data_IF_258072092182
#
_entry.id   IF_258072092182
#
_cell.length_a   1.000
_cell.length_b   1.000
_cell.length_c   1.000
_cell.angle_alpha   90.00
_cell.angle_beta   90.00
_cell.angle_gamma   90.00
#
_symmetry.space_group_name_H-M   'P 1'
#
loop_
_entity.id
_entity.type
_entity.pdbx_description
1 polymer ?
#
# COMPACT_ATOMS: atom_id res chain seq x y z
N UNK A 1 -42.21 -14.95 33.60
CA UNK A 1 -43.66 -15.41 33.26
C UNK A 1 -44.72 -14.36 34.23
N UNK A 2 -45.34 -13.57 33.12
CA UNK A 2 -46.58 -13.36 33.28
C UNK A 2 -46.93 -12.30 32.50
N UNK A 3 -47.97 -13.03 31.56
CA UNK A 3 -48.79 -12.11 30.29
C UNK A 3 -50.10 -11.48 31.25
N UNK A 4 -50.49 -10.40 30.90
CA UNK A 4 -51.85 -10.33 30.74
C UNK A 4 -52.45 -9.26 29.17
N UNK A 5 -52.87 -9.74 28.70
CA UNK A 5 -53.94 -9.00 27.51
C UNK A 5 -55.28 -8.61 27.87
N UNK A 6 -55.89 -7.48 26.62
CA UNK A 6 -57.37 -6.90 27.15
C UNK A 6 -57.25 -5.69 25.74
N UNK A 7 -57.31 -5.36 24.63
CA UNK A 7 -58.76 -5.51 23.89
C UNK A 7 -60.06 -4.74 24.49
N UNK A 8 -59.92 -3.42 22.97
CA UNK A 8 -60.99 -3.12 22.83
C UNK A 8 -60.74 -2.57 21.09
N UNK A 9 -61.89 -3.38 20.49
CA UNK A 9 -62.58 -3.03 18.82
C UNK A 9 -63.98 -2.06 18.96
N UNK A 10 -63.70 -1.65 18.22
CA UNK A 10 -65.10 -1.58 17.42
C UNK A 10 -65.43 0.08 16.77
N UNK A 11 -65.68 0.26 15.20
CA UNK A 11 -67.36 0.80 14.80
C UNK A 11 -66.99 1.68 14.25
N UNK A 12 -66.94 1.44 12.47
CA UNK A 12 -67.64 1.74 11.90
C UNK A 12 -68.99 2.47 11.36
N UNK A 13 -69.06 3.74 10.52
CA UNK A 13 -70.56 3.43 10.13
C UNK A 13 -70.20 4.68 8.65
N UNK A 14 -70.66 4.41 7.80
CA UNK A 14 -70.51 4.82 6.15
C UNK A 14 -72.08 6.16 6.15
N UNK A 15 -71.69 6.80 5.42
CA UNK A 15 -72.87 7.03 4.38
C UNK A 15 -72.84 8.08 3.76
N UNK A 16 -72.18 8.81 2.20
CA UNK A 16 -73.14 8.94 1.06
C UNK A 16 -73.75 10.51 0.74
N UNK A 17 -72.51 11.27 0.19
CA UNK A 17 -72.87 11.67 -0.99
C UNK A 17 -73.96 13.28 -0.99
N UNK A 18 -73.92 14.10 -1.35
CA UNK A 18 -73.82 14.11 -3.32
C UNK A 18 -73.38 15.68 -3.56
N UNK A 19 -72.79 15.86 -4.94
CA UNK A 19 -73.27 17.05 -5.61
C UNK A 19 -72.70 18.58 -6.24
N UNK A 20 -72.12 19.01 -6.32
CA UNK A 20 -72.05 20.09 -8.00
C UNK A 20 -72.60 21.48 -7.41
N UNK A 21 -71.49 22.50 -7.43
CA UNK A 21 -71.73 23.94 -8.72
C UNK A 21 -70.14 24.17 -8.84
N UNK A 22 -69.69 24.10 -9.80
CA UNK A 22 -69.00 25.02 -10.91
C UNK A 22 -68.48 25.99 -10.17
N UNK A 23 -67.05 26.09 -10.83
CA UNK A 23 -66.21 26.98 -10.33
C UNK A 23 -65.26 27.03 -12.11
N UNK A 24 -65.49 27.75 -12.88
CA UNK A 24 -65.03 28.10 -14.16
C UNK A 24 -63.80 28.76 -13.85
N UNK A 25 -62.63 28.93 -14.23
CA UNK A 25 -61.23 30.26 -14.37
C UNK A 25 -60.11 29.54 -15.08
N UNK A 26 -60.73 29.70 -16.32
CA UNK A 26 -59.41 29.56 -17.10
C UNK A 26 -58.77 30.96 -16.96
N UNK A 27 -57.34 30.66 -17.08
CA UNK A 27 -56.32 30.92 -18.20
C UNK A 27 -55.13 31.57 -17.04
N UNK A 28 -53.66 31.65 -17.44
CA UNK A 28 -52.27 32.45 -16.96
C UNK A 28 -51.87 31.69 -16.93
N UNK A 29 -50.33 31.62 -17.26
CA UNK A 29 -48.97 30.99 -16.53
C UNK A 29 -48.68 29.59 -16.58
N UNK A 30 -49.09 28.99 -17.99
CA UNK A 30 -47.67 28.17 -18.02
C UNK A 30 -46.71 29.13 -17.56
N UNK A 31 -45.60 29.23 -16.88
CA UNK A 31 -44.14 29.94 -16.51
C UNK A 31 -43.22 28.92 -18.08
N UNK A 32 -42.90 29.21 -18.58
CA UNK A 32 -42.26 28.25 -19.12
C UNK A 32 -40.45 28.95 -19.13
N UNK A 33 -40.52 27.48 -17.52
CA UNK A 33 -38.71 27.52 -17.49
C UNK A 33 -37.79 27.42 -18.50
N UNK A 34 -36.72 28.01 -18.17
CA UNK A 34 -36.20 28.27 -19.39
C UNK A 34 -35.48 26.39 -19.49
N UNK A 35 -35.46 26.05 -20.63
CA UNK A 35 -34.85 24.75 -20.92
C UNK A 35 -33.38 24.72 -20.83
N UNK A 36 -32.84 23.78 -19.68
CA UNK A 36 -31.41 23.88 -19.31
C UNK A 36 -30.53 23.78 -20.78
N UNK A 37 -29.39 24.48 -21.26
CA UNK A 37 -28.74 24.24 -22.51
C UNK A 37 -28.10 22.94 -22.68
N UNK A 38 -28.61 22.30 -23.68
CA UNK A 38 -27.89 20.71 -23.65
C UNK A 38 -26.44 21.00 -23.86
N UNK A 39 -25.55 20.01 -22.80
CA UNK A 39 -24.36 20.71 -22.66
C UNK A 39 -23.63 19.94 -24.11
N UNK A 40 -24.33 18.40 -24.53
CA UNK A 40 -23.81 17.85 -24.73
C UNK A 40 -23.35 18.54 -26.67
N UNK A 41 -24.26 19.08 -27.05
CA UNK A 41 -24.49 19.39 -28.34
C UNK A 41 -24.01 21.22 -28.36
N UNK A 42 -22.98 21.24 -29.30
CA UNK A 42 -22.67 22.52 -29.93
C UNK A 42 -23.96 23.37 -30.57
N UNK A 43 -23.67 24.58 -29.54
CA UNK A 43 -25.06 25.63 -30.12
C UNK A 43 -24.75 26.55 -31.28
N UNK A 44 -23.88 26.27 -32.29
CA UNK A 44 -23.56 26.55 -33.32
C UNK A 44 -23.74 25.66 -34.31
N UNK A 45 -23.39 24.61 -34.49
CA UNK A 45 -23.87 23.47 -35.31
C UNK A 45 -24.68 22.48 -34.78
N UNK A 46 -25.19 22.03 -33.76
CA UNK A 46 -25.69 20.67 -33.44
C UNK A 46 -24.92 19.59 -32.86
N UNK A 47 -23.58 19.68 -33.40
CA UNK A 47 -22.17 18.61 -33.08
C UNK A 47 -22.29 17.85 -32.09
N UNK A 48 -21.54 16.77 -31.93
CA UNK A 48 -21.01 16.47 -30.44
C UNK A 48 -20.34 17.61 -30.15
N UNK A 49 -19.81 17.83 -28.35
CA UNK A 49 -19.15 18.55 -27.76
C UNK A 49 -18.23 17.36 -26.97
N UNK A 50 -16.50 17.42 -27.42
CA UNK A 50 -16.01 16.66 -26.51
C UNK A 50 -15.58 17.57 -25.52
N UNK A 51 -15.09 17.20 -24.24
CA UNK A 51 -14.52 17.79 -23.24
C UNK A 51 -12.83 17.55 -22.64
N UNK A 52 -12.09 18.66 -23.03
CA UNK A 52 -10.89 18.57 -22.85
C UNK A 52 -10.38 19.26 -21.38
N UNK A 53 -10.14 17.66 -20.69
CA UNK A 53 -10.26 18.20 -19.12
C UNK A 53 -8.85 19.07 -18.96
N UNK A 54 -7.93 18.92 -19.35
CA UNK A 54 -6.41 20.02 -19.33
C UNK A 54 -6.81 21.23 -19.83
N UNK A 55 -7.91 21.82 -20.30
CA UNK A 55 -8.16 23.16 -20.47
C UNK A 55 -9.35 23.33 -20.15
N UNK A 56 -10.04 22.67 -18.85
CA UNK A 56 -11.69 22.71 -18.56
C UNK A 56 -12.45 23.43 -19.90
N UNK A 57 -12.38 22.83 -21.12
CA UNK A 57 -13.42 23.52 -21.87
C UNK A 57 -14.01 22.39 -22.56
N UNK A 58 -15.19 22.19 -23.12
CA UNK A 58 -15.86 22.16 -24.40
C UNK A 58 -15.75 22.09 -25.55
N UNK A 59 -15.40 21.19 -26.72
CA UNK A 59 -14.76 21.43 -27.98
C UNK A 59 -15.59 20.82 -28.90
N UNK A 60 -16.43 21.31 -29.62
CA UNK A 60 -17.17 20.48 -30.73
C UNK A 60 -15.90 19.98 -31.65
N UNK A 61 -16.65 18.51 -32.35
CA UNK A 61 -15.39 18.59 -33.07
C UNK A 61 -15.58 19.18 -34.23
N UNK A 62 -16.69 19.06 -34.91
CA UNK A 62 -17.55 19.70 -35.99
C UNK A 62 -16.86 20.94 -36.48
N UNK A 63 -17.14 22.10 -35.44
CA UNK A 63 -17.19 23.53 -36.02
C UNK A 63 -16.15 23.93 -35.22
N UNK A 64 -14.90 23.23 -34.23
CA UNK A 64 -14.24 23.61 -33.65
C UNK A 64 -14.58 24.73 -32.42
N UNK A 65 -16.25 25.12 -32.18
CA UNK A 65 -16.51 25.91 -31.60
C UNK A 65 -15.99 25.62 -29.76
N UNK A 66 -15.57 26.47 -28.91
CA UNK A 66 -15.34 25.98 -27.63
C UNK A 66 -15.88 27.19 -27.05
N UNK A 67 -16.64 26.08 -25.48
CA UNK A 67 -17.23 26.31 -24.42
C UNK A 67 -16.39 26.27 -23.04
N UNK A 68 -16.69 27.09 -22.23
CA UNK A 68 -15.82 26.87 -20.92
C UNK A 68 -16.48 26.21 -19.82
N UNK A 69 -16.16 25.32 -19.36
CA UNK A 69 -16.78 24.47 -18.54
C UNK A 69 -16.74 25.41 -17.27
N UNK A 70 -17.29 25.74 -16.30
CA UNK A 70 -17.77 26.49 -15.28
C UNK A 70 -17.51 25.69 -13.61
N UNK A 71 -16.51 25.40 -13.70
CA UNK A 71 -16.62 23.79 -12.35
C UNK A 71 -14.93 23.38 -12.67
N UNK A 72 -14.75 22.45 -11.47
CA UNK A 72 -13.61 21.39 -11.45
C UNK A 72 -14.46 20.56 -12.10
N UNK A 73 -13.20 20.22 -13.53
CA UNK A 73 -13.38 19.28 -14.60
C UNK A 73 -12.53 18.32 -13.82
N UNK A 74 -13.17 16.96 -13.20
CA UNK A 74 -12.51 15.97 -12.93
C UNK A 74 -11.68 14.86 -14.35
N UNK A 75 -10.75 14.03 -14.40
CA UNK A 75 -10.34 13.60 -15.27
C UNK A 75 -10.60 12.11 -14.68
N UNK A 76 -11.83 11.67 -15.27
CA UNK A 76 -11.85 10.25 -14.68
C UNK A 76 -10.81 9.16 -15.15
N UNK A 77 -9.67 9.23 -15.65
CA UNK A 77 -8.39 8.48 -15.73
C UNK A 77 -7.79 8.75 -13.90
N UNK A 78 -7.96 9.60 -13.25
CA UNK A 78 -7.72 10.13 -11.76
C UNK A 78 -8.19 9.13 -10.62
N UNK A 79 -9.75 8.61 -11.09
CA UNK A 79 -10.24 7.93 -9.56
C UNK A 79 -10.47 6.61 -9.78
N UNK A 80 -9.68 5.57 -10.82
CA UNK A 80 -9.95 4.19 -10.84
C UNK A 80 -8.88 3.52 -10.20
N UNK A 81 -9.03 4.53 -8.80
CA UNK A 81 -8.25 3.46 -7.87
C UNK A 81 -8.91 3.92 -6.39
N UNK A 82 -10.14 3.82 -6.26
CA UNK A 82 -11.21 3.60 -5.66
C UNK A 82 -10.94 1.44 -5.17
N UNK A 83 -11.00 1.26 -4.57
CA UNK A 83 -11.37 0.47 -3.66
C UNK A 83 -12.45 -0.67 -4.10
N UNK A 84 -11.89 -1.79 -4.89
CA UNK A 84 -13.12 -2.84 -5.34
C UNK A 84 -12.98 -4.21 -6.33
N UNK A 85 -11.73 -3.20 -7.29
CA UNK A 85 -11.27 -4.29 -8.53
C UNK A 85 -10.00 -4.95 -8.08
N UNK A 86 -9.63 -5.34 -7.63
CA UNK A 86 -8.55 -6.43 -7.73
C UNK A 86 -9.00 -7.36 -9.49
N UNK A 87 -8.42 -6.31 -10.12
CA UNK A 87 -8.00 -6.91 -11.42
C UNK A 87 -7.26 -8.32 -10.97
N UNK A 88 -8.17 -9.75 -11.51
CA UNK A 88 -7.29 -10.41 -11.64
C UNK A 88 -6.35 -11.21 -12.67
N UNK A 89 -5.38 -9.68 -12.65
CA UNK A 89 -4.41 -9.96 -13.46
C UNK A 89 -3.13 -9.87 -12.18
N UNK A 90 -2.82 -11.18 -12.20
CA UNK A 90 -2.10 -11.29 -10.72
C UNK A 90 -0.42 -11.02 -11.77
N UNK A 91 -0.14 -9.51 -12.03
CA UNK A 91 0.95 -8.89 -13.06
C UNK A 91 2.01 -8.88 -11.56
N UNK A 92 3.15 -9.53 -11.69
CA UNK A 92 4.42 -9.13 -10.94
C UNK A 92 4.47 -8.07 -11.26
N UNK A 93 4.59 -7.27 -9.83
CA UNK A 93 4.81 -6.07 -9.59
C UNK A 93 6.12 -5.74 -8.63
N UNK A 94 7.50 -5.04 -9.31
CA UNK A 94 8.42 -4.79 -8.26
C UNK A 94 8.31 -3.94 -7.57
N UNK A 95 7.80 -3.19 -7.78
CA UNK A 95 7.72 -1.87 -6.58
C UNK A 95 6.58 -2.36 -5.43
N UNK A 96 5.54 -3.09 -5.68
CA UNK A 96 4.61 -3.61 -4.07
C UNK A 96 5.65 -4.44 -3.15
N UNK A 97 6.25 -5.14 -4.15
CA UNK A 97 7.51 -5.81 -3.15
C UNK A 97 9.08 -5.02 -2.46
N UNK A 98 8.87 -3.69 -2.97
CA UNK A 98 10.26 -2.99 -2.66
C UNK A 98 9.44 -2.41 -1.87
N UNK A 99 8.18 -1.83 -1.84
CA UNK A 99 7.58 -1.08 -0.53
C UNK A 99 7.54 -2.18 0.43
N UNK A 100 7.03 -3.45 0.52
CA UNK A 100 6.94 -4.22 1.35
C UNK A 100 8.34 -4.39 2.33
N UNK A 101 9.03 -4.66 1.50
CA UNK A 101 10.57 -5.14 2.25
C UNK A 101 10.61 -3.69 2.57
N UNK A 102 11.36 -2.75 1.92
CA UNK A 102 11.51 -1.06 2.64
C UNK A 102 10.79 -0.95 4.17
N UNK A 103 9.51 -1.04 4.27
CA UNK A 103 8.86 -0.70 5.20
C UNK A 103 9.26 -2.07 6.70
N UNK A 104 9.45 -2.90 6.09
CA UNK A 104 9.73 -4.04 6.82
C UNK A 104 11.43 -3.90 7.38
N UNK A 105 12.08 -3.38 6.75
CA UNK A 105 13.71 -2.98 6.59
C UNK A 105 14.00 -2.20 7.67
N UNK A 106 12.84 -1.30 7.63
CA UNK A 106 13.05 0.45 8.30
C UNK A 106 11.87 0.23 9.51
N UNK A 107 11.23 -0.83 10.09
CA UNK A 107 10.72 -1.37 10.89
C UNK A 107 9.55 0.16 10.81
N UNK A 108 8.55 0.34 9.59
CA UNK A 108 7.22 1.19 9.46
C UNK A 108 5.93 0.63 9.28
N UNK A 109 6.40 -1.11 9.67
CA UNK A 109 4.71 -1.76 9.78
C UNK A 109 3.86 -1.94 10.82
N UNK A 110 2.60 -2.31 11.20
CA UNK A 110 1.91 -1.82 11.72
C UNK A 110 2.43 -2.73 12.44
N UNK A 111 2.16 -2.15 14.01
CA UNK A 111 2.61 -2.78 14.72
C UNK A 111 1.27 -4.00 15.25
N UNK A 112 0.56 -4.37 14.39
CA UNK A 112 -0.78 -5.21 14.34
C UNK A 112 -0.39 -6.27 13.98
N UNK A 113 0.58 -6.62 13.10
CA UNK A 113 1.32 -7.77 12.18
C UNK A 113 2.29 -8.26 13.55
N UNK A 114 2.11 -8.05 14.82
CA UNK A 114 2.53 -8.68 15.67
C UNK A 114 1.56 -9.79 16.77
N UNK A 115 0.57 -9.06 16.17
CA UNK A 115 -0.62 -9.93 17.11
C UNK A 115 -1.77 -9.08 17.11
N UNK A 116 -2.33 -9.28 16.78
CA UNK A 116 -4.37 -8.90 15.92
C UNK A 116 -4.91 -8.12 17.61
N UNK A 117 -4.69 -8.30 18.95
CA UNK A 117 -5.56 -7.81 19.80
C UNK A 117 -4.58 -7.05 20.91
N UNK A 118 -3.26 -7.29 20.69
CA UNK A 118 -2.25 -6.90 21.76
C UNK A 118 -1.48 -5.82 21.46
N UNK A 119 -0.94 -5.83 20.02
CA UNK A 119 0.23 -5.39 19.51
C UNK A 119 1.60 -6.30 19.48
N UNK A 120 1.44 -7.46 19.83
CA UNK A 120 2.33 -8.48 20.47
C UNK A 120 2.88 -8.66 21.52
N UNK A 121 2.54 -7.65 22.09
CA UNK A 121 2.59 -7.58 23.98
C UNK A 121 3.24 -9.16 24.42
N UNK A 122 2.29 -9.49 24.50
CA UNK A 122 2.28 -11.08 24.57
C UNK A 122 3.80 -11.94 24.24
N UNK A 123 3.80 -11.90 22.85
CA UNK A 123 4.89 -11.90 22.16
C UNK A 123 6.43 -11.25 22.80
N UNK A 124 6.11 -10.22 23.12
CA UNK A 124 7.12 -9.15 23.62
C UNK A 124 7.82 -10.28 24.96
N UNK A 125 6.53 -9.89 25.77
CA UNK A 125 6.76 -10.28 26.98
C UNK A 125 7.49 -11.67 27.17
N UNK A 126 7.25 -12.84 26.38
CA UNK A 126 7.76 -14.29 26.21
C UNK A 126 9.18 -13.46 25.95
N UNK A 127 9.40 -12.79 24.52
CA UNK A 127 10.80 -13.29 24.10
C UNK A 127 11.91 -12.11 25.50
N UNK A 128 11.01 -11.10 25.97
CA UNK A 128 12.33 -10.53 27.25
C UNK A 128 12.62 -11.87 28.13
N UNK A 129 11.64 -12.49 28.30
CA UNK A 129 12.09 -13.60 29.58
C UNK A 129 12.58 -14.83 28.73
N UNK A 130 13.04 -14.51 27.73
CA UNK A 130 14.19 -15.71 26.89
C UNK A 130 15.35 -14.92 26.82
N UNK A 131 15.41 -13.57 27.07
CA UNK A 131 16.61 -13.42 26.99
C UNK A 131 16.96 -12.50 28.61
N UNK A 132 16.08 -13.00 29.18
CA UNK A 132 16.51 -12.61 30.62
C UNK A 132 17.05 -14.64 31.39
N UNK A 133 16.44 -15.19 30.66
CA UNK A 133 16.73 -16.82 31.38
C UNK A 133 18.30 -17.04 30.34
N UNK A 134 18.39 -16.48 29.30
CA UNK A 134 19.76 -16.51 28.32
C UNK A 134 20.70 -15.48 28.69
N UNK A 135 20.67 -14.78 29.28
CA UNK A 135 21.17 -13.48 30.28
C UNK A 135 22.02 -12.96 28.70
N UNK A 136 21.97 -12.76 27.90
CA UNK A 136 21.83 -11.95 26.71
C UNK A 136 21.93 -10.29 27.19
N UNK A 137 22.15 -9.80 26.79
CA UNK A 137 22.63 -7.95 26.61
C UNK A 137 21.72 -7.51 25.52
N UNK A 138 20.63 -7.30 25.67
CA UNK A 138 19.55 -6.42 25.07
C UNK A 138 20.30 -4.97 23.84
N UNK A 139 21.08 -4.96 24.27
CA UNK A 139 22.26 -3.82 23.00
C UNK A 139 22.95 -4.86 21.86
N UNK A 140 22.98 -6.31 21.77
CA UNK A 140 23.69 -6.80 21.36
C UNK A 140 22.69 -7.79 20.92
N UNK A 141 21.46 -8.07 20.99
CA UNK A 141 20.92 -8.60 20.40
C UNK A 141 20.59 -8.41 18.68
N UNK A 142 20.97 -9.38 18.10
CA UNK A 142 21.18 -9.41 16.63
C UNK A 142 19.61 -10.42 15.67
N UNK A 143 19.45 -9.64 14.83
CA UNK A 143 18.53 -10.38 13.74
C UNK A 143 18.35 -12.31 13.93
N UNK A 144 19.58 -13.06 13.71
CA UNK A 144 19.69 -13.94 14.41
C UNK A 144 19.72 -14.49 15.44
N UNK A 145 19.48 -14.04 16.66
CA UNK A 145 18.90 -14.09 18.28
C UNK A 145 17.37 -14.18 17.94
N UNK A 146 16.87 -12.97 17.40
CA UNK A 146 15.49 -12.80 17.35
C UNK A 146 14.79 -13.99 16.34
N UNK A 147 15.45 -14.55 15.53
CA UNK A 147 14.83 -15.70 14.51
C UNK A 147 15.06 -17.13 15.77
N UNK A 148 15.92 -17.15 16.13
CA UNK A 148 16.34 -17.88 17.12
C UNK A 148 15.05 -18.08 17.87
N UNK A 149 15.21 -17.32 18.89
CA UNK A 149 13.73 -16.83 19.92
C UNK A 149 12.59 -17.13 19.00
N UNK A 150 12.31 -16.67 17.80
CA UNK A 150 11.28 -16.90 17.19
C UNK A 150 10.43 -18.16 16.68
N UNK A 151 11.62 -18.79 16.02
CA UNK A 151 11.82 -20.71 16.52
C UNK A 151 11.45 -21.20 17.80
N UNK A 152 11.49 -20.73 18.37
CA UNK A 152 11.49 -21.66 20.15
C UNK A 152 10.26 -21.58 20.01
N UNK A 153 9.50 -20.11 19.90
CA UNK A 153 7.68 -19.70 20.03
C UNK A 153 7.11 -20.27 19.08
N UNK A 154 7.41 -21.21 17.87
CA UNK A 154 6.60 -21.14 17.16
C UNK A 154 6.35 -20.07 16.11
N UNK A 155 6.61 -19.29 16.40
CA UNK A 155 6.30 -17.65 15.38
C UNK A 155 7.06 -17.36 14.69
N UNK A 156 7.57 -18.42 13.39
CA UNK A 156 8.71 -18.45 11.99
C UNK A 156 8.01 -17.37 11.32
N UNK A 157 6.85 -16.71 11.31
CA UNK A 157 5.88 -16.31 9.85
C UNK A 157 6.40 -14.58 10.46
N UNK A 158 6.90 -14.48 12.12
CA UNK A 158 7.58 -12.73 12.18
C UNK A 158 8.82 -12.95 11.73
N UNK A 159 9.25 -13.55 11.26
CA UNK A 159 10.55 -13.37 10.41
C UNK A 159 11.01 -11.89 9.48
N UNK A 160 9.94 -11.70 8.86
CA UNK A 160 9.60 -10.92 8.09
C UNK A 160 9.74 -9.55 9.55
N UNK A 161 8.94 -9.31 10.08
CA UNK A 161 8.82 -8.37 11.13
C UNK A 161 10.22 -8.05 12.00
N UNK A 162 10.75 -8.78 11.98
CA UNK A 162 12.75 -8.91 13.52
C UNK A 162 13.00 -7.46 13.28
N UNK A 163 13.19 -6.31 12.59
CA UNK A 163 13.41 -5.46 12.79
C UNK A 163 12.86 -4.30 13.67
N UNK A 164 11.23 -4.28 13.44
CA UNK A 164 10.66 -4.35 14.27
C UNK A 164 10.56 -4.53 15.79
N UNK A 165 10.31 -6.21 16.03
CA UNK A 165 11.00 -6.65 17.38
C UNK A 165 11.92 -6.51 18.01
N UNK A 166 13.32 -5.87 16.96
CA UNK A 166 14.51 -5.29 17.63
C UNK A 166 14.50 -4.42 18.26
N UNK A 167 13.28 -3.35 17.36
CA UNK A 167 13.21 -2.01 18.07
C UNK A 167 12.40 -2.33 19.22
N UNK A 168 11.73 -2.65 19.46
CA UNK A 168 10.95 -3.29 20.65
C UNK A 168 11.11 -3.43 21.59
N UNK A 169 12.46 -4.57 21.60
CA UNK A 169 13.16 -5.31 22.92
C UNK A 169 14.28 -3.95 23.11
N UNK A 170 14.69 -3.25 21.91
CA UNK A 170 16.35 -2.90 22.56
C UNK A 170 15.60 -1.36 22.27
N UNK A 171 14.90 -0.63 21.85
CA UNK A 171 14.52 0.97 22.05
C UNK A 171 14.96 2.01 20.54
N UNK A 172 16.05 0.80 20.16
CA UNK A 172 16.75 1.00 19.10
C UNK A 172 16.05 1.16 17.89
N UNK A 173 15.45 2.10 16.89
CA UNK A 173 15.09 1.97 15.69
C UNK A 173 16.21 1.67 14.51
N UNK A 174 15.86 2.17 13.09
CA UNK A 174 16.61 1.99 11.93
C UNK A 174 17.23 3.49 12.05
N UNK A 175 18.48 3.43 11.58
CA UNK A 175 18.45 5.36 10.91
C UNK A 175 17.71 5.97 10.08
N UNK A 176 17.70 6.74 9.92
CA UNK A 176 16.77 7.36 8.82
C UNK A 176 16.75 7.94 7.68
N UNK A 177 16.01 7.29 6.71
CA UNK A 177 16.66 7.29 5.14
C UNK A 177 15.39 8.30 4.76
N UNK A 178 16.48 9.16 4.36
CA UNK A 178 15.27 10.61 3.10
C UNK A 178 14.64 10.15 2.06
N UNK A 179 13.73 10.34 2.17
CA UNK A 179 13.18 10.06 0.94
C UNK A 179 12.93 9.69 -0.42
N UNK A 180 14.00 11.06 -1.05
CA UNK A 180 14.86 11.30 -2.35
C UNK A 180 15.70 10.49 -2.41
N UNK A 181 15.85 9.65 -0.99
CA UNK A 181 17.10 8.17 -1.31
C UNK A 181 16.10 7.14 -1.39
N UNK A 182 15.30 6.59 -0.84
CA UNK A 182 14.33 5.73 -0.94
C UNK A 182 13.65 5.35 -2.33
N UNK A 183 13.24 6.66 -2.97
CA UNK A 183 12.64 6.83 -4.46
C UNK A 183 14.06 6.28 -5.50
N UNK A 184 15.21 6.42 -5.00
CA UNK A 184 16.44 6.31 -6.14
C UNK A 184 16.65 4.54 -5.81
N UNK A 185 16.94 4.16 -4.81
CA UNK A 185 16.91 2.69 -4.10
C UNK A 185 15.65 2.04 -4.64
N UNK A 186 14.36 2.28 -4.93
CA UNK A 186 13.58 2.23 -5.34
C UNK A 186 13.02 1.88 -7.28
N UNK A 187 13.67 2.60 -8.00
CA UNK A 187 13.97 2.51 -9.11
C UNK A 187 14.82 2.05 -9.67
N UNK A 188 16.31 1.74 -9.00
CA UNK A 188 17.20 1.05 -9.23
C UNK A 188 16.85 -0.52 -9.46
N UNK A 189 15.65 -1.08 -8.06
CA UNK A 189 15.47 -2.39 -7.40
C UNK A 189 14.58 -2.81 -8.61
N UNK A 190 13.59 -1.98 -8.90
CA UNK A 190 12.48 -2.28 -10.32
C UNK A 190 13.17 -2.56 -11.69
N UNK A 191 14.36 -1.70 -11.82
CA UNK A 191 14.91 -2.16 -13.04
C UNK A 191 16.09 -3.11 -12.76
N UNK A 192 17.22 -3.63 -11.99
CA UNK A 192 17.09 -5.20 -11.24
C UNK A 192 16.44 -5.82 -11.34
N UNK A 193 15.18 -6.10 -10.80
CA UNK A 193 14.65 -7.20 -10.99
C UNK A 193 13.94 -6.82 -12.65
N UNK A 194 13.29 -6.38 -13.34
CA UNK A 194 13.54 -6.21 -14.64
C UNK A 194 14.57 -7.24 -15.47
N UNK A 195 16.08 -6.93 -15.09
CA UNK A 195 16.75 -7.41 -15.60
C UNK A 195 16.98 -8.62 -15.57
N UNK A 196 16.98 -8.89 -14.43
CA UNK A 196 16.59 -10.31 -13.32
C UNK A 196 15.78 -11.43 -13.69
N UNK A 197 14.30 -10.85 -14.61
CA UNK A 197 13.46 -11.71 -15.30
C UNK A 197 13.79 -12.34 -16.37
N UNK A 198 14.70 -10.95 -17.34
CA UNK A 198 14.66 -11.19 -18.73
C UNK A 198 16.04 -12.30 -18.69
N UNK A 199 17.14 -12.01 -17.99
CA UNK A 199 17.99 -12.68 -18.34
C UNK A 199 17.96 -14.66 -16.91
N UNK A 200 16.94 -14.42 -16.47
CA UNK A 200 16.48 -15.96 -15.86
C UNK A 200 17.12 -17.31 -16.86
N UNK A 201 17.49 -18.05 -16.49
CA UNK A 201 17.54 -19.54 -16.88
C UNK A 201 16.56 -20.52 -16.78
N UNK A 202 15.84 -20.87 -17.53
CA UNK A 202 14.70 -21.86 -17.77
C UNK A 202 15.01 -22.76 -16.95
N UNK A 203 13.93 -23.39 -15.80
CA UNK A 203 14.18 -24.19 -14.70
C UNK A 203 14.74 -23.72 -12.96
N UNK A 204 14.79 -21.79 -13.17
CA UNK A 204 14.70 -22.06 -11.53
C UNK A 204 13.48 -22.16 -10.87
N UNK A 205 14.16 -22.69 -10.17
CA UNK A 205 12.96 -22.96 -8.91
C UNK A 205 13.03 -21.70 -7.82
N UNK A 206 14.40 -21.17 -7.65
CA UNK A 206 14.34 -20.90 -6.54
C UNK A 206 13.81 -19.19 -6.37
N UNK A 207 12.92 -18.82 -5.78
CA UNK A 207 12.42 -17.51 -6.02
C UNK A 207 13.48 -16.12 -5.77
N UNK A 208 13.49 -15.15 -6.28
CA UNK A 208 14.24 -13.93 -5.28
C UNK A 208 14.68 -13.42 -4.28
N UNK A 209 15.49 -13.43 -3.48
CA UNK A 209 14.85 -12.89 -2.03
C UNK A 209 15.26 -11.54 -1.95
N UNK A 210 14.22 -10.39 -1.92
CA UNK A 210 14.34 -9.40 -2.38
C UNK A 210 15.14 -8.56 -1.30
N UNK A 211 15.30 -8.57 -0.20
CA UNK A 211 16.09 -8.24 0.75
C UNK A 211 17.47 -7.99 0.55
N UNK A 212 17.97 -8.80 -0.70
CA UNK A 212 19.37 -8.89 -0.68
C UNK A 212 19.78 -7.70 -1.63
N UNK A 213 18.77 -7.63 -2.78
CA UNK A 213 18.47 -6.53 -3.71
C UNK A 213 18.69 -5.05 -3.18
N UNK A 214 17.82 -5.05 -2.29
CA UNK A 214 17.81 -3.99 -1.66
C UNK A 214 19.00 -3.31 -1.00
N UNK A 215 19.82 -4.21 -0.15
CA UNK A 215 21.17 -4.07 0.44
C UNK A 215 22.11 -3.40 -0.42
N UNK A 216 21.82 -4.80 -1.55
CA UNK A 216 23.23 -3.96 -2.38
C UNK A 216 23.42 -2.94 -3.38
N UNK A 217 22.03 -2.47 -3.54
CA UNK A 217 21.60 -1.09 -4.24
C UNK A 217 22.22 0.10 -3.44
N UNK A 218 21.92 -0.15 -1.61
CA UNK A 218 21.69 0.65 -0.86
C UNK A 218 23.33 0.74 -0.39
N UNK A 219 24.21 -0.47 -0.21
CA UNK A 219 25.24 -0.28 -0.55
C UNK A 219 26.34 0.27 -1.53
N UNK A 220 25.78 0.37 -2.73
CA UNK A 220 26.26 0.89 -3.68
C UNK A 220 26.07 2.43 -3.69
N UNK A 221 24.79 2.74 -3.46
CA UNK A 221 24.41 4.45 -3.36
C UNK A 221 24.93 5.44 -2.26
N UNK A 222 25.13 4.78 -1.49
CA UNK A 222 25.34 5.36 -0.06
C UNK A 222 27.34 5.36 0.59
N UNK A 223 28.04 6.23 1.10
CA UNK A 223 28.92 5.51 1.82
C UNK A 223 28.76 5.74 3.47
N UNK A 224 27.57 5.98 3.58
CA UNK A 224 27.21 6.08 5.15
C UNK A 224 27.12 4.69 5.95
N UNK A 225 27.97 4.59 6.46
CA UNK A 225 28.85 3.41 7.42
C UNK A 225 27.36 3.23 8.21
N UNK A 226 26.58 3.87 8.70
CA UNK A 226 25.31 3.16 9.88
C UNK A 226 24.11 2.54 9.09
N UNK A 227 23.75 3.36 7.67
CA UNK A 227 23.22 3.30 7.12
C UNK A 227 23.68 1.91 6.52
N UNK A 228 24.57 1.51 5.73
CA UNK A 228 25.45 0.23 5.65
C UNK A 228 25.14 -1.03 6.67
N UNK A 229 25.95 -0.27 7.51
CA UNK A 229 25.97 -1.18 8.90
C UNK A 229 24.38 -1.95 9.49
N UNK A 230 23.59 -0.88 9.29
CA UNK A 230 22.19 -1.23 9.51
C UNK A 230 21.84 -2.74 8.56
N UNK A 231 21.35 -1.88 6.91
CA UNK A 231 20.89 -2.51 6.23
C UNK A 231 21.59 -4.14 6.51
N UNK A 232 22.82 -4.17 6.04
CA UNK A 232 23.94 -5.63 6.43
C UNK A 232 23.48 -6.34 7.43
N UNK A 233 23.24 -5.65 8.62
CA UNK A 233 23.24 -7.08 9.84
C UNK A 233 21.49 -6.77 10.01
N UNK A 234 20.77 -6.96 9.09
CA UNK A 234 19.33 -6.67 8.79
C UNK A 234 19.36 -7.96 7.86
N UNK A 235 19.96 -7.71 6.66
CA UNK A 235 19.90 -8.56 5.01
C UNK A 235 20.78 -9.65 5.10
N UNK A 236 21.74 -9.73 6.33
CA UNK A 236 22.60 -10.91 6.30
C UNK A 236 22.08 -11.94 6.89
N UNK A 237 22.04 -13.40 6.32
CA UNK A 237 22.88 -13.89 4.86
C UNK A 237 24.28 -13.69 5.24
N UNK A 238 25.08 -13.84 6.23
CA UNK A 238 26.70 -13.75 6.24
C UNK A 238 26.76 -15.53 6.27
N UNK A 239 27.19 -16.16 5.44
CA UNK A 239 28.34 -16.74 4.96
C UNK A 239 29.14 -16.16 5.40
N UNK A 240 30.38 -17.12 5.44
CA UNK A 240 31.42 -16.34 6.07
C UNK A 240 32.48 -15.92 5.16
N UNK A 241 32.91 -14.51 6.03
CA UNK A 241 33.52 -13.48 5.67
C UNK A 241 34.98 -14.02 3.92
N UNK A 242 34.61 -13.99 3.09
CA UNK A 242 35.84 -14.50 1.99
C UNK A 242 36.84 -14.02 2.79
N UNK A 243 37.32 -14.36 3.33
CA UNK A 243 38.96 -13.99 3.68
C UNK A 243 39.54 -14.12 2.23
N UNK A 244 39.57 -13.25 1.46
CA UNK A 244 40.84 -13.52 0.15
C UNK A 244 41.32 -12.25 0.55
N UNK A 245 42.95 -12.28 0.81
CA UNK A 245 44.21 -12.11 0.77
C UNK A 245 45.23 -13.19 0.78
N UNK A 246 46.40 -12.59 -0.35
CA UNK A 246 46.68 -13.89 -1.02
C UNK A 246 47.97 -14.43 0.01
N UNK A 247 47.84 -15.69 -0.48
CA UNK A 247 49.04 -16.61 0.68
C UNK A 247 50.43 -16.00 -0.60
N UNK A 248 51.50 -15.26 -0.10
CA UNK A 248 52.27 -15.12 -0.66
C UNK A 248 53.06 -16.67 -1.02
N UNK A 249 53.40 -17.14 -2.10
CA UNK A 249 53.84 -17.75 -2.25
C UNK A 249 55.84 -17.46 -2.29
N UNK A 250 56.26 -18.24 -1.04
CA UNK A 250 57.53 -17.61 -0.76
C UNK A 250 58.22 -19.01 -1.67
N UNK A 251 59.33 -18.67 -2.67
CA UNK A 251 60.13 -19.55 -3.48
C UNK A 251 60.81 -20.65 -2.33
N UNK A 252 60.67 -21.97 -2.64
CA UNK A 252 61.36 -23.21 -2.34
C UNK A 252 62.45 -23.15 -3.15
N UNK A 253 63.55 -22.61 -2.28
CA UNK A 253 64.85 -22.97 -2.23
C UNK A 253 65.03 -24.79 -2.65
N UNK A 254 65.96 -24.43 -3.60
CA UNK A 254 66.25 -26.28 -4.54
C UNK A 254 68.13 -25.89 -3.54
N UNK A 255 68.20 -27.34 -2.85
CA UNK A 255 69.21 -27.73 -2.67
C UNK A 255 69.45 -28.61 -3.50
#
# INVERSE_FOLDING_TARGET
LRWQAGLALAGCKHRLSSLHRRGRFQRGLQRDLPQRPDVERCAACGGPMAVDAARSELRCEDCGALRELVGTVFDDSQFYSQEGQKAKSGTFNPNRHFQFWWSHILAREPEEELGAADGGEALLAALRAMVARDRRVLRLLTVNDVRAMLREVGQTELNKNVPLILKKLTGVGPPQVPEAFAVRVENLFTKAIEIGERVRRAGRVNRNYYPYYIYRIVEALTTDHEIRRFLAEKTRLEGPRREDSPRRSSPRRLA
#
